data_IF_144354962619
#
_entry.id   IF_144354962619
#
_cell.length_a   1.000
_cell.length_b   1.000
_cell.length_c   1.000
_cell.angle_alpha   90.00
_cell.angle_beta   90.00
_cell.angle_gamma   90.00
#
_symmetry.space_group_name_H-M   'P 1'
#
loop_
_entity.id
_entity.type
_entity.pdbx_description
1 polymer ?
#
# COMPACT_ATOMS: atom_id res chain seq x y z
N UNK A 1 11.72 -26.78 -17.11
CA UNK A 1 10.07 -26.75 -16.66
C UNK A 1 9.98 -26.16 -15.53
N UNK A 2 9.05 -24.56 -15.89
CA UNK A 2 8.26 -23.45 -15.07
C UNK A 2 8.38 -22.59 -15.54
N UNK A 3 8.00 -21.74 -16.19
CA UNK A 3 7.90 -20.57 -17.15
C UNK A 3 6.75 -20.16 -17.50
N UNK A 4 5.86 -20.49 -17.25
CA UNK A 4 4.13 -20.99 -17.92
C UNK A 4 2.80 -20.09 -16.64
N UNK A 5 3.79 -19.90 -15.23
CA UNK A 5 2.86 -19.43 -15.03
C UNK A 5 3.20 -17.66 -14.19
N UNK A 6 4.25 -17.55 -14.75
CA UNK A 6 4.25 -15.93 -14.76
C UNK A 6 4.05 -15.13 -16.11
N UNK A 7 2.66 -15.16 -16.51
CA UNK A 7 1.70 -14.50 -17.35
C UNK A 7 1.69 -13.13 -16.96
N UNK A 8 3.14 -12.34 -17.44
CA UNK A 8 3.26 -10.60 -17.23
C UNK A 8 1.61 -10.35 -18.21
N UNK A 9 0.89 -10.27 -17.52
CA UNK A 9 -0.42 -9.86 -17.92
C UNK A 9 0.05 -8.51 -18.97
N UNK A 10 -0.26 -8.59 -20.32
CA UNK A 10 -0.16 -7.46 -20.81
C UNK A 10 -0.74 -5.99 -20.37
N UNK A 11 -0.02 -4.90 -20.22
CA UNK A 11 -0.03 -3.73 -19.76
C UNK A 11 -1.29 -3.30 -20.39
N UNK A 12 -1.45 -3.31 -21.30
CA UNK A 12 -2.74 -2.67 -21.71
C UNK A 12 -3.94 -3.62 -21.41
N UNK A 13 -4.33 -4.69 -21.20
CA UNK A 13 -4.88 -5.37 -20.47
C UNK A 13 -5.25 -4.77 -18.91
N UNK A 14 -4.73 -5.02 -18.00
CA UNK A 14 -4.29 -4.51 -16.97
C UNK A 14 -4.99 -3.22 -16.84
N UNK A 15 -4.27 -2.21 -17.71
CA UNK A 15 -4.88 -0.66 -17.75
C UNK A 15 -6.64 -0.87 -18.11
N UNK A 16 -7.24 -1.93 -19.02
CA UNK A 16 -8.47 -2.12 -19.66
C UNK A 16 -8.96 -2.15 -18.21
N UNK A 17 -8.61 -3.03 -17.08
CA UNK A 17 -9.48 -4.12 -16.35
C UNK A 17 -9.36 -2.99 -15.06
N UNK A 18 -8.46 -1.94 -15.21
CA UNK A 18 -8.42 -0.80 -13.82
C UNK A 18 -9.20 0.46 -14.17
N UNK A 19 -9.80 0.09 -15.41
CA UNK A 19 -10.67 1.22 -15.86
C UNK A 19 -10.02 2.40 -16.61
N UNK A 20 -8.28 2.37 -16.91
CA UNK A 20 -7.74 3.44 -17.87
C UNK A 20 -7.37 2.72 -19.00
N UNK A 21 -7.35 3.75 -20.13
CA UNK A 21 -7.30 4.05 -21.29
C UNK A 21 -6.20 2.83 -21.61
N UNK A 22 -6.28 2.10 -22.61
CA UNK A 22 -5.22 0.97 -22.93
C UNK A 22 -4.04 2.05 -24.21
N UNK A 23 -4.47 2.77 -24.29
CA UNK A 23 -3.20 3.83 -24.65
C UNK A 23 -3.05 4.50 -23.88
N UNK A 24 -1.15 4.60 -23.74
CA UNK A 24 -0.52 4.87 -22.85
C UNK A 24 -0.89 6.24 -22.61
N UNK A 25 -0.34 6.86 -21.33
CA UNK A 25 -0.96 7.99 -20.65
C UNK A 25 -1.85 7.88 -19.88
N UNK A 26 -2.63 8.71 -19.16
CA UNK A 26 -3.80 9.21 -18.07
C UNK A 26 -3.46 8.34 -17.15
N UNK A 27 -2.37 8.10 -16.47
CA UNK A 27 -2.15 7.61 -15.35
C UNK A 27 -2.04 8.12 -13.79
N UNK A 28 -1.86 9.48 -14.46
CA UNK A 28 -2.06 10.86 -13.49
C UNK A 28 -2.88 10.43 -11.96
N UNK A 29 -2.24 10.07 -10.92
CA UNK A 29 -3.10 9.98 -9.63
C UNK A 29 -2.75 11.41 -8.69
N UNK A 30 -3.56 12.41 -8.55
CA UNK A 30 -2.74 13.34 -7.94
C UNK A 30 -2.19 13.55 -6.56
N UNK A 31 -2.33 12.42 -5.77
CA UNK A 31 -2.14 12.03 -4.12
C UNK A 31 -0.82 11.22 -4.67
N UNK A 32 -0.87 10.65 -6.02
CA UNK A 32 0.69 9.61 -6.17
C UNK A 32 2.15 10.38 -5.45
N UNK A 33 2.16 11.49 -5.51
CA UNK A 33 3.65 12.04 -5.26
C UNK A 33 3.63 12.25 -3.86
N UNK A 34 2.47 12.70 -3.27
CA UNK A 34 2.06 12.89 -1.68
C UNK A 34 2.91 11.19 -1.26
N UNK A 35 4.09 11.60 -0.13
CA UNK A 35 4.54 10.29 0.29
C UNK A 35 4.09 10.49 1.99
N UNK A 36 3.73 9.50 2.61
CA UNK A 36 2.94 9.84 3.97
C UNK A 36 4.69 9.40 4.80
N UNK A 37 4.59 10.12 5.95
CA UNK A 37 5.83 9.81 6.83
C UNK A 37 6.15 8.81 7.38
N UNK A 38 7.44 8.43 7.75
CA UNK A 38 7.85 6.91 7.66
C UNK A 38 7.44 6.37 9.50
N UNK A 39 6.85 7.02 10.16
CA UNK A 39 6.34 7.05 11.18
C UNK A 39 4.93 6.74 11.12
N UNK A 40 4.08 7.49 10.42
CA UNK A 40 2.88 7.89 10.06
C UNK A 40 2.82 5.53 9.50
N UNK A 41 3.52 5.79 8.32
CA UNK A 41 3.40 4.41 7.67
C UNK A 41 3.26 3.06 8.81
N UNK A 42 4.24 3.42 9.66
CA UNK A 42 4.21 2.22 10.72
C UNK A 42 3.39 2.00 11.98
N UNK A 43 2.61 2.95 11.98
CA UNK A 43 1.06 3.02 12.58
C UNK A 43 -0.03 2.06 11.93
N UNK A 44 0.08 1.51 10.43
CA UNK A 44 -0.33 0.90 9.63
C UNK A 44 0.59 0.03 9.42
N UNK A 45 -0.37 -1.69 9.61
CA UNK A 45 0.47 -3.14 10.26
C UNK A 45 2.12 -2.93 10.63
N UNK A 46 1.79 -2.30 12.03
CA UNK A 46 3.36 -2.22 12.89
C UNK A 46 4.02 -3.60 12.86
N UNK A 47 3.41 -4.61 12.33
CA UNK A 47 4.23 -6.19 13.03
C UNK A 47 4.88 -6.16 11.66
N UNK A 48 4.39 -5.38 10.63
CA UNK A 48 5.24 -5.98 9.03
C UNK A 48 6.61 -5.33 9.44
N UNK A 49 7.10 -4.66 9.98
CA UNK A 49 8.54 -3.93 10.28
C UNK A 49 9.48 -5.04 11.48
N UNK A 50 8.56 -5.73 12.55
CA UNK A 50 9.13 -7.03 12.97
C UNK A 50 9.91 -7.81 12.05
N UNK A 51 7.77 -8.44 11.66
CA UNK A 51 8.39 -9.55 10.55
C UNK A 51 9.52 -9.68 9.64
N UNK A 52 9.39 -8.33 8.98
CA UNK A 52 10.85 -8.34 7.68
C UNK A 52 12.31 -8.82 8.67
N UNK A 53 12.71 -7.84 10.21
CA UNK A 53 13.48 -8.02 10.89
C UNK A 53 13.83 -9.43 11.29
N UNK A 54 12.38 -10.40 11.56
CA UNK A 54 12.75 -11.52 12.08
C UNK A 54 13.08 -12.36 10.56
N UNK A 55 12.58 -12.08 9.72
CA UNK A 55 13.06 -12.83 8.47
C UNK A 55 14.33 -12.55 7.72
N UNK A 56 14.51 -11.51 7.91
CA UNK A 56 16.19 -10.92 7.72
C UNK A 56 17.46 -11.70 8.58
N UNK A 57 16.85 -11.99 9.39
CA UNK A 57 17.83 -12.54 10.79
C UNK A 57 17.55 -14.02 10.72
N UNK A 58 16.25 -14.98 10.08
CA UNK A 58 16.30 -16.34 10.08
C UNK A 58 16.95 -16.92 9.16
N UNK A 59 17.82 -18.10 9.89
CA UNK A 59 18.78 -19.25 9.04
C UNK A 59 17.81 -20.08 8.55
N UNK A 60 16.48 -19.77 8.64
CA UNK A 60 15.50 -20.79 7.98
C UNK A 60 14.96 -20.90 6.66
N UNK A 61 16.03 -21.68 6.01
CA UNK A 61 15.66 -21.20 4.47
C UNK A 61 14.06 -21.06 3.48
N UNK A 62 13.69 -22.05 4.52
CA UNK A 62 11.57 -21.46 4.23
C UNK A 62 11.21 -20.34 4.66
N UNK A 63 11.77 -19.93 5.55
CA UNK A 63 11.14 -18.53 6.47
C UNK A 63 11.69 -17.75 5.59
N UNK A 64 12.89 -17.54 4.89
CA UNK A 64 13.58 -16.68 3.73
C UNK A 64 12.57 -17.10 2.19
N UNK A 65 11.94 -18.19 2.07
CA UNK A 65 11.20 -18.49 0.35
C UNK A 65 10.58 -17.12 0.25
N UNK A 66 10.74 -16.77 -0.97
CA UNK A 66 10.21 -15.53 -1.92
C UNK A 66 8.72 -14.69 -1.55
N UNK A 67 7.97 -16.26 -1.30
CA UNK A 67 5.95 -15.66 -0.95
C UNK A 67 5.83 -14.64 0.24
N UNK A 68 6.65 -14.93 1.34
CA UNK A 68 6.51 -14.00 2.72
C UNK A 68 7.42 -12.65 2.50
N UNK A 69 7.61 -12.57 1.99
CA UNK A 69 8.95 -11.46 1.32
C UNK A 69 7.91 -10.57 1.14
N UNK A 70 7.59 -11.16 -0.54
CA UNK A 70 6.41 -10.77 -1.50
C UNK A 70 5.27 -10.24 -0.75
N UNK A 71 5.11 -10.74 0.08
CA UNK A 71 3.70 -9.99 0.88
C UNK A 71 3.42 -9.19 1.78
N UNK A 72 4.97 -8.96 2.51
CA UNK A 72 5.66 -7.73 3.40
C UNK A 72 5.75 -6.62 2.19
N UNK A 73 6.37 -6.87 1.19
CA UNK A 73 6.35 -5.68 -0.12
C UNK A 73 5.20 -5.24 0.07
N UNK A 74 3.80 -6.48 -0.30
CA UNK A 74 2.61 -5.81 -0.67
C UNK A 74 1.74 -5.20 0.63
N UNK A 75 1.92 -5.76 1.67
CA UNK A 75 1.57 -4.72 3.10
C UNK A 75 1.98 -3.27 2.86
N UNK A 76 3.45 -3.40 2.75
CA UNK A 76 3.83 -1.92 2.86
C UNK A 76 3.74 -0.94 1.92
N UNK A 77 3.20 -1.10 0.48
CA UNK A 77 2.78 -0.77 -0.62
C UNK A 77 1.43 -0.50 -0.03
N UNK A 78 0.84 -1.11 0.36
CA UNK A 78 -0.52 -1.28 0.30
C UNK A 78 -1.26 0.05 1.62
N UNK A 79 0.13 -0.27 2.62
CA UNK A 79 -0.17 0.95 3.61
C UNK A 79 -0.47 2.62 3.52
N UNK A 80 0.90 2.58 2.30
CA UNK A 80 0.90 3.96 1.57
C UNK A 80 -0.18 4.11 0.94
N UNK A 81 -1.03 3.50 0.29
CA UNK A 81 -2.29 3.59 -0.91
C UNK A 81 -3.39 3.82 0.40
N UNK A 82 -3.47 2.72 0.99
CA UNK A 82 -4.42 3.38 2.21
C UNK A 82 -4.53 4.58 2.87
N UNK A 83 -3.25 5.34 3.57
CA UNK A 83 -3.42 6.30 4.14
C UNK A 83 -3.89 7.03 2.66
N UNK A 84 -3.26 7.28 1.34
CA UNK A 84 -3.50 8.50 0.72
C UNK A 84 -5.00 8.52 0.13
N UNK A 85 -5.45 7.53 0.60
CA UNK A 85 -6.89 7.28 -0.03
C UNK A 85 -7.85 7.47 1.14
N UNK A 86 -7.13 7.26 2.30
CA UNK A 86 -8.09 7.68 3.48
C UNK A 86 -9.13 9.25 4.04
N UNK A 87 -8.43 9.82 3.01
CA UNK A 87 -8.92 11.17 3.42
C UNK A 87 -10.45 11.51 2.18
N UNK A 88 -9.80 10.84 1.43
CA UNK A 88 -10.88 10.46 0.15
C UNK A 88 -11.93 9.62 0.73
N UNK A 89 -11.84 8.64 1.36
CA UNK A 89 -12.62 7.43 1.97
C UNK A 89 -13.81 7.94 2.68
N UNK A 90 -12.73 8.89 3.78
CA UNK A 90 -13.77 9.25 5.28
C UNK A 90 -14.72 10.81 4.44
N UNK A 91 -14.34 11.41 3.80
CA UNK A 91 -15.31 12.45 3.12
C UNK A 91 -16.73 11.32 2.67
N UNK A 92 -16.33 10.38 1.83
CA UNK A 92 -17.31 9.65 1.09
C UNK A 92 -18.25 9.00 2.03
N UNK A 93 -17.24 8.43 3.74
CA UNK A 93 -18.07 7.69 4.41
C UNK A 93 -17.65 7.80 5.40
N UNK A 94 -18.61 8.97 5.50
CA UNK A 94 -18.11 9.68 7.11
C UNK A 94 -18.25 8.91 8.53
N UNK A 95 -19.13 7.70 8.41
CA UNK A 95 -20.21 7.07 9.35
C UNK A 95 -19.29 5.87 9.81
N UNK A 96 -18.22 4.98 8.63
CA UNK A 96 -17.74 3.86 8.58
C UNK A 96 -16.53 3.55 9.79
N UNK A 97 -17.16 2.87 10.25
CA UNK A 97 -16.42 2.60 12.06
C UNK A 97 -14.50 2.52 11.83
N UNK A 98 -14.13 2.25 10.93
CA UNK A 98 -12.83 2.28 10.46
C UNK A 98 -11.82 3.40 10.66
N UNK A 99 -12.74 4.82 10.94
CA UNK A 99 -12.49 6.40 11.78
C UNK A 99 -12.84 6.65 13.06
N UNK A 100 -13.01 5.44 13.63
CA UNK A 100 -12.94 5.43 14.86
C UNK A 100 -11.83 4.79 15.40
N UNK A 101 -10.58 4.28 14.72
CA UNK A 101 -9.41 3.89 14.89
C UNK A 101 -8.88 5.22 15.40
N UNK A 102 -7.65 5.07 16.76
CA UNK A 102 -6.89 6.38 16.97
C UNK A 102 -6.19 6.30 16.19
N UNK A 103 -5.92 6.20 15.15
CA UNK A 103 -5.11 6.34 13.78
C UNK A 103 -5.32 8.04 12.89
N UNK A 104 -7.21 7.74 13.22
CA UNK A 104 -7.18 8.96 12.38
C UNK A 104 -7.56 10.12 13.32
N UNK A 105 -6.69 10.40 14.62
CA UNK A 105 -6.75 10.77 15.75
C UNK A 105 -5.34 11.89 15.82
N UNK A 106 -4.55 11.16 15.17
CA UNK A 106 -3.17 11.51 15.26
C UNK A 106 -2.46 12.89 14.37
N UNK A 107 -1.69 13.20 15.22
CA UNK A 107 -1.49 14.93 14.82
C UNK A 107 -0.68 14.30 13.45
N UNK A 108 0.24 13.51 12.80
CA UNK A 108 0.61 12.99 11.99
C UNK A 108 0.09 12.95 10.67
N UNK A 109 -1.51 12.02 10.68
CA UNK A 109 -2.11 11.72 9.82
C UNK A 109 -3.16 13.33 9.20
N UNK A 110 -3.00 14.23 10.15
CA UNK A 110 -3.82 15.67 10.14
C UNK A 110 -2.50 16.60 9.72
N UNK A 111 -1.38 16.38 9.66
CA UNK A 111 -0.11 16.75 8.80
C UNK A 111 0.05 16.65 7.72
N UNK A 112 -0.49 14.95 7.64
CA UNK A 112 -0.14 14.82 6.52
C UNK A 112 -1.17 14.89 5.20
N UNK A 113 -2.78 15.14 5.93
CA UNK A 113 -3.46 15.57 4.45
C UNK A 113 -3.18 16.89 4.67
N UNK A 114 -3.00 17.46 4.95
CA UNK A 114 -2.46 19.29 4.70
C UNK A 114 -1.90 19.27 3.67
N UNK A 115 -0.52 18.17 3.62
CA UNK A 115 -0.11 18.27 2.24
C UNK A 115 -0.96 17.60 1.21
N UNK A 116 -2.00 16.75 1.49
CA UNK A 116 -2.70 16.68 0.09
C UNK A 116 -3.60 17.69 -0.37
N UNK A 117 -4.00 18.32 0.15
CA UNK A 117 -5.10 19.14 -0.37
C UNK A 117 -4.50 20.80 -1.01
#
# INVERSE_FOLDING_TARGET
MNGCYLASLPMKVMRALAGFPTKGGGYWLPRGPVRPSQNLQQMVYPEVETSVAKRANSQNREFRGGGGGAFLKMLKTMRVIFLQDSDILRRKYPNHRLWSHKLFQTPELTEFEREMT
#
